data_IF_216053529715
#
_entry.id   IF_216053529715
#
_cell.length_a   1.000
_cell.length_b   1.000
_cell.length_c   1.000
_cell.angle_alpha   90.00
_cell.angle_beta   90.00
_cell.angle_gamma   90.00
#
_symmetry.space_group_name_H-M   'P 1'
#
loop_
_entity.id
_entity.type
_entity.pdbx_description
1 polymer ?
#
# COMPACT_ATOMS: atom_id res chain seq x y z
N UNK A 1 38.69 -17.35 -29.89
CA UNK A 1 37.69 -16.83 -28.50
C UNK A 1 37.39 -15.63 -29.13
N UNK A 2 36.20 -15.42 -28.86
CA UNK A 2 35.55 -13.87 -29.59
C UNK A 2 35.51 -13.08 -27.63
N UNK A 3 35.92 -12.39 -27.36
CA UNK A 3 35.94 -11.25 -26.29
C UNK A 3 34.39 -10.73 -26.20
N UNK A 4 33.80 -11.10 -25.87
CA UNK A 4 32.36 -10.13 -26.06
C UNK A 4 32.56 -9.09 -24.57
N UNK A 5 32.56 -7.90 -25.32
CA UNK A 5 33.09 -6.81 -24.92
C UNK A 5 31.65 -6.17 -24.54
N UNK A 6 30.89 -6.47 -23.06
CA UNK A 6 29.62 -5.39 -22.82
C UNK A 6 29.76 -3.92 -23.31
N UNK A 7 29.20 -3.60 -24.45
CA UNK A 7 28.94 -2.14 -24.64
C UNK A 7 27.93 -1.80 -23.41
N UNK A 8 29.42 -1.00 -23.05
CA UNK A 8 28.35 0.25 -21.43
C UNK A 8 27.42 1.05 -22.26
N UNK A 9 26.17 0.52 -21.94
CA UNK A 9 24.87 1.97 -22.45
C UNK A 9 25.13 2.73 -21.26
N UNK A 10 25.35 4.42 -22.27
CA UNK A 10 25.65 5.25 -21.79
C UNK A 10 24.43 5.80 -20.82
N UNK A 11 24.55 5.80 -19.12
CA UNK A 11 23.92 6.05 -18.17
C UNK A 11 22.85 7.17 -18.45
N UNK A 12 21.87 7.11 -18.80
CA UNK A 12 20.39 8.58 -19.09
C UNK A 12 21.04 9.70 -18.22
N UNK A 13 20.79 10.51 -18.96
CA UNK A 13 21.00 11.56 -18.12
C UNK A 13 20.72 12.26 -16.62
N UNK A 14 19.35 12.22 -16.56
CA UNK A 14 18.63 11.99 -15.45
C UNK A 14 18.86 11.23 -14.22
N UNK A 15 19.41 10.28 -14.56
CA UNK A 15 20.23 8.88 -13.49
C UNK A 15 21.07 9.70 -12.94
N UNK A 16 22.14 10.33 -13.63
CA UNK A 16 23.40 11.42 -13.07
C UNK A 16 22.51 12.20 -12.40
N UNK A 17 21.68 13.14 -12.79
CA UNK A 17 20.82 13.97 -12.17
C UNK A 17 20.26 13.61 -10.74
N UNK A 18 19.94 12.66 -11.00
CA UNK A 18 19.06 11.85 -9.76
C UNK A 18 19.94 11.77 -8.23
N UNK A 19 21.28 11.18 -8.78
CA UNK A 19 21.84 11.15 -7.55
C UNK A 19 22.45 12.20 -7.16
N UNK A 20 22.48 13.56 -7.65
CA UNK A 20 22.83 14.74 -7.21
C UNK A 20 22.02 15.32 -7.09
N UNK A 21 20.83 15.19 -7.34
CA UNK A 21 19.60 15.71 -6.50
C UNK A 21 19.30 14.29 -5.32
N UNK A 22 19.51 13.52 -4.63
CA UNK A 22 19.49 12.96 -3.61
C UNK A 22 20.79 12.97 -2.95
N UNK A 23 21.52 13.47 -3.35
CA UNK A 23 23.05 14.25 -2.40
C UNK A 23 22.54 15.58 -1.86
N UNK A 24 21.85 16.19 -2.41
CA UNK A 24 21.55 17.90 -2.43
C UNK A 24 20.15 17.28 -1.41
N UNK A 25 19.37 16.69 -1.49
CA UNK A 25 18.05 16.14 -0.40
C UNK A 25 18.80 15.51 1.14
N UNK A 26 19.73 15.11 1.09
CA UNK A 26 20.35 14.61 2.14
C UNK A 26 20.77 15.75 3.15
N UNK A 27 21.50 16.42 2.53
CA UNK A 27 22.68 17.63 3.32
C UNK A 27 21.60 18.93 3.09
N UNK A 28 20.93 19.18 2.60
CA UNK A 28 20.56 20.66 2.08
C UNK A 28 19.07 20.37 2.82
N UNK A 29 18.05 19.62 2.87
CA UNK A 29 16.80 19.81 2.80
C UNK A 29 16.45 18.93 4.03
N UNK A 30 15.62 19.44 5.06
CA UNK A 30 14.95 18.94 6.34
C UNK A 30 13.82 18.06 5.52
N UNK A 31 13.58 16.71 6.25
CA UNK A 31 12.22 15.66 6.21
C UNK A 31 11.18 16.88 6.56
N UNK A 32 9.63 16.50 5.25
CA UNK A 32 8.98 17.21 5.27
C UNK A 32 8.98 18.82 4.55
N UNK A 33 10.20 19.69 4.17
CA UNK A 33 10.72 20.98 3.23
C UNK A 33 9.70 20.70 2.02
N UNK A 34 9.26 21.59 1.62
CA UNK A 34 8.87 21.93 0.30
C UNK A 34 10.17 22.27 -0.36
N UNK A 35 10.19 20.94 -1.50
CA UNK A 35 11.33 22.19 -2.49
C UNK A 35 10.94 23.37 -3.46
N UNK A 36 12.18 23.56 -4.23
CA UNK A 36 11.99 24.85 -5.03
C UNK A 36 10.85 24.09 -6.20
N UNK A 37 10.11 25.05 -7.04
CA UNK A 37 9.82 24.73 -8.20
C UNK A 37 10.57 24.09 -9.03
N UNK A 38 9.53 23.31 -9.82
CA UNK A 38 10.88 22.46 -10.98
C UNK A 38 11.59 23.86 -12.14
N UNK A 39 10.74 25.44 -12.32
CA UNK A 39 11.83 25.75 -12.74
C UNK A 39 13.18 26.32 -12.30
N UNK A 40 12.91 26.74 -10.70
CA UNK A 40 14.21 27.41 -10.17
C UNK A 40 15.18 25.81 -9.67
N UNK A 41 14.58 24.68 -9.68
CA UNK A 41 15.66 23.43 -9.45
C UNK A 41 16.10 22.86 -10.85
N UNK A 42 15.89 23.61 -12.30
CA UNK A 42 15.95 22.95 -13.44
C UNK A 42 17.24 23.86 -13.83
N UNK A 43 17.08 25.30 -13.01
CA UNK A 43 17.92 26.11 -13.09
C UNK A 43 18.93 26.37 -12.32
N UNK A 44 19.28 26.11 -11.47
CA UNK A 44 19.88 25.72 -10.36
C UNK A 44 21.00 24.37 -10.74
N UNK A 45 20.39 23.19 -11.50
CA UNK A 45 21.36 22.21 -11.37
C UNK A 45 21.46 22.52 -13.51
N UNK A 46 21.20 23.21 -13.82
CA UNK A 46 21.59 23.49 -15.20
C UNK A 46 21.17 22.82 -16.52
N UNK A 47 20.51 22.01 -15.97
CA UNK A 47 19.52 21.11 -17.03
C UNK A 47 17.77 21.50 -17.28
N UNK A 48 17.51 20.70 -18.77
CA UNK A 48 16.11 20.69 -18.89
C UNK A 48 15.38 20.24 -18.11
N UNK A 49 14.64 21.21 -17.94
CA UNK A 49 12.52 20.53 -17.00
C UNK A 49 12.56 19.38 -17.50
N UNK A 50 12.11 18.98 -18.46
CA UNK A 50 12.12 17.08 -18.75
C UNK A 50 13.24 16.57 -18.12
N UNK A 51 14.31 16.58 -18.41
CA UNK A 51 15.44 15.86 -17.53
C UNK A 51 15.25 15.81 -16.05
N UNK A 52 14.89 17.50 -15.57
CA UNK A 52 14.59 17.19 -13.85
C UNK A 52 13.39 16.67 -13.37
N UNK A 53 12.35 16.47 -14.37
CA UNK A 53 11.12 16.01 -13.84
C UNK A 53 11.12 14.27 -13.64
N UNK A 54 11.75 13.92 -14.89
CA UNK A 54 12.01 12.05 -14.69
C UNK A 54 12.97 12.44 -13.21
N UNK A 55 13.72 13.06 -13.09
CA UNK A 55 14.89 12.33 -11.86
C UNK A 55 13.90 12.51 -11.03
N UNK A 56 12.73 13.90 -10.67
CA UNK A 56 12.13 13.84 -9.45
C UNK A 56 11.02 12.68 -9.48
N UNK A 57 10.47 12.22 -10.71
CA UNK A 57 9.72 11.25 -10.73
C UNK A 57 10.28 10.10 -10.32
N UNK A 58 11.90 9.49 -10.34
CA UNK A 58 12.14 8.47 -9.88
C UNK A 58 12.76 8.70 -8.56
N UNK A 59 12.85 9.82 -7.83
CA UNK A 59 12.95 9.93 -6.28
C UNK A 59 11.74 10.02 -5.84
N UNK A 60 10.58 9.70 -6.13
CA UNK A 60 9.20 10.07 -5.71
C UNK A 60 8.91 8.36 -5.94
N UNK A 61 9.21 7.71 -7.02
CA UNK A 61 9.25 6.44 -6.88
C UNK A 61 9.67 5.42 -5.60
N UNK A 62 10.98 6.31 -5.65
CA UNK A 62 12.24 5.90 -4.63
C UNK A 62 11.75 5.89 -2.98
N UNK A 63 10.56 6.94 -2.76
CA UNK A 63 9.77 7.42 -1.65
C UNK A 63 10.86 8.25 -1.02
N UNK A 64 11.81 9.07 -1.78
CA UNK A 64 13.09 10.63 -1.21
C UNK A 64 11.73 11.35 -1.32
N UNK A 65 10.60 11.73 -1.89
CA UNK A 65 9.93 13.02 -2.53
C UNK A 65 8.00 12.45 -2.18
N UNK A 66 7.57 13.28 -1.95
CA UNK A 66 5.74 13.21 -1.81
C UNK A 66 5.50 14.27 -2.33
N UNK A 67 4.60 14.06 -3.46
CA UNK A 67 4.05 15.32 -4.18
C UNK A 67 2.66 15.32 -3.78
N UNK A 68 2.59 16.70 -2.86
CA UNK A 68 1.05 17.03 -2.50
C UNK A 68 0.32 17.73 -2.98
N UNK A 69 -1.75 17.55 -3.57
CA UNK A 69 -2.10 18.53 -4.45
C UNK A 69 -2.42 19.60 -3.02
N UNK A 70 -1.89 21.18 -3.59
CA UNK A 70 -1.89 22.79 -3.18
C UNK A 70 -0.32 22.83 -2.13
N UNK A 71 0.16 21.55 -1.92
CA UNK A 71 1.63 22.15 -0.85
C UNK A 71 2.60 22.34 -1.56
N UNK A 72 2.55 21.21 -3.23
CA UNK A 72 4.04 20.94 -3.88
C UNK A 72 4.39 19.70 -3.63
N UNK A 73 6.23 19.85 -3.93
CA UNK A 73 6.88 18.61 -4.10
C UNK A 73 7.78 18.45 -2.59
N UNK A 74 7.55 17.66 -1.47
CA UNK A 74 8.54 17.70 -0.65
C UNK A 74 8.99 16.66 -0.26
N UNK A 75 10.56 16.49 0.82
CA UNK A 75 11.10 15.63 1.22
C UNK A 75 10.64 15.04 1.87
N UNK A 76 10.06 13.52 1.53
CA UNK A 76 9.74 12.33 1.95
C UNK A 76 10.23 11.91 3.42
N UNK A 77 9.57 11.24 4.15
CA UNK A 77 10.21 10.60 5.65
C UNK A 77 10.43 9.47 5.28
N UNK A 78 11.45 8.61 6.40
CA UNK A 78 11.88 7.38 5.56
C UNK A 78 10.64 6.44 5.69
N UNK A 79 11.03 5.55 4.69
CA UNK A 79 9.74 4.63 4.60
C UNK A 79 9.87 3.81 6.10
N UNK A 80 8.43 3.71 6.17
CA UNK A 80 7.88 2.64 7.50
C UNK A 80 7.78 1.62 7.06
N UNK A 81 8.67 0.67 8.25
CA UNK A 81 8.42 -0.45 7.87
C UNK A 81 6.70 -1.11 8.38
N UNK A 82 6.17 -1.63 7.75
CA UNK A 82 5.12 -2.18 7.79
C UNK A 82 4.80 -3.41 7.23
N UNK A 83 4.40 -4.44 8.67
CA UNK A 83 4.18 -5.53 8.83
C UNK A 83 2.44 -6.29 7.92
N UNK A 84 3.35 -7.24 7.03
CA UNK A 84 1.79 -7.34 6.08
C UNK A 84 1.90 -8.84 6.60
N UNK A 85 0.18 -8.75 7.24
CA UNK A 85 0.17 -10.08 7.82
C UNK A 85 -0.73 -9.89 9.18
N UNK A 86 -1.67 -10.35 9.34
CA UNK A 86 -1.98 -11.13 10.52
C UNK A 86 -0.42 -12.19 11.19
N UNK A 87 -0.37 -12.35 12.53
CA UNK A 87 0.32 -13.16 12.68
C UNK A 87 0.19 -14.75 12.51
N UNK A 88 0.76 -15.03 12.03
CA UNK A 88 0.31 -16.92 11.66
C UNK A 88 -0.53 -17.20 12.77
N UNK A 89 -1.87 -17.48 11.75
CA UNK A 89 -2.80 -18.03 12.16
C UNK A 89 -4.07 -17.07 12.78
N UNK A 90 -4.56 -15.38 12.57
CA UNK A 90 -5.24 -14.65 12.72
C UNK A 90 -5.85 -14.07 12.15
N UNK A 91 -7.14 -13.94 12.23
CA UNK A 91 -7.76 -13.35 10.99
C UNK A 91 -7.65 -12.00 11.09
N UNK A 92 -7.96 -10.91 9.88
CA UNK A 92 -8.00 -9.47 9.90
C UNK A 92 -9.30 -9.49 11.08
N UNK A 93 -8.94 -7.97 11.42
CA UNK A 93 -9.93 -7.70 12.76
C UNK A 93 -9.44 -8.64 13.79
N UNK A 94 -8.59 -9.42 14.30
CA UNK A 94 -7.78 -9.77 15.62
C UNK A 94 -7.61 -8.70 16.85
N UNK A 95 -7.65 -8.73 18.21
CA UNK A 95 -6.66 -8.38 19.15
C UNK A 95 -5.58 -8.07 18.25
N UNK A 96 -5.39 -6.36 18.04
CA UNK A 96 -3.60 -5.74 18.21
C UNK A 96 -3.86 -5.98 16.41
N UNK A 97 -5.05 -5.61 15.34
CA UNK A 97 -4.95 -5.37 14.29
C UNK A 97 -4.72 -3.94 13.91
N UNK A 98 -4.29 -3.67 13.38
CA UNK A 98 -3.57 -1.95 13.11
C UNK A 98 -4.77 -1.58 12.22
N UNK A 99 -5.26 -1.99 11.61
CA UNK A 99 -6.50 -2.19 10.65
C UNK A 99 -7.58 -1.44 11.62
N UNK A 100 -8.44 -0.44 11.09
CA UNK A 100 -9.54 0.42 11.66
C UNK A 100 -10.95 -0.05 10.34
N UNK A 101 -11.70 -0.83 10.82
CA UNK A 101 -13.06 -0.73 9.85
C UNK A 101 -13.79 0.78 9.84
N UNK A 102 -13.84 0.82 8.60
CA UNK A 102 -14.69 1.96 8.24
C UNK A 102 -16.09 1.98 7.36
N UNK A 103 -16.50 1.05 6.95
CA UNK A 103 -17.57 0.84 6.30
C UNK A 103 -17.83 -0.80 5.72
N UNK A 104 -18.94 -1.31 5.66
CA UNK A 104 -19.02 -2.49 5.08
C UNK A 104 -20.87 -2.71 4.12
N UNK A 105 -20.29 -2.94 3.38
CA UNK A 105 -21.64 -3.07 2.19
C UNK A 105 -21.44 -4.40 1.13
N UNK A 106 -23.07 -5.11 1.10
CA UNK A 106 -22.95 -5.78 -0.15
C UNK A 106 -22.63 -5.72 -0.96
N UNK A 107 -21.91 -6.04 -1.69
CA UNK A 107 -21.55 -5.65 -2.97
C UNK A 107 -20.80 -7.28 -4.28
N UNK A 108 -21.25 -7.16 -5.82
CA UNK A 108 -21.02 -8.22 -6.50
C UNK A 108 -18.92 -8.04 -6.53
N UNK A 109 -18.45 -8.95 -6.31
CA UNK A 109 -16.68 -8.40 -6.54
C UNK A 109 -16.40 -8.57 -7.46
N UNK A 110 -14.83 -7.68 -7.76
CA UNK A 110 -14.43 -7.79 -9.12
C UNK A 110 -14.55 -9.55 -9.69
N UNK A 111 -14.27 -9.75 -10.90
CA UNK A 111 -14.18 -10.95 -11.66
C UNK A 111 -12.86 -12.29 -11.06
N UNK A 112 -11.82 -11.58 -10.82
CA UNK A 112 -10.90 -12.28 -10.20
C UNK A 112 -10.91 -12.64 -8.32
N UNK A 113 -11.47 -11.59 -7.89
CA UNK A 113 -12.25 -12.42 -6.76
C UNK A 113 -12.81 -12.57 -6.39
N UNK A 114 -13.95 -12.85 -7.38
CA UNK A 114 -15.18 -13.87 -7.37
C UNK A 114 -14.44 -15.45 -7.95
N UNK A 115 -13.46 -15.01 -8.65
CA UNK A 115 -12.35 -16.59 -9.31
C UNK A 115 -12.13 -17.35 -7.67
N UNK A 116 -11.73 -16.27 -6.56
CA UNK A 116 -10.46 -16.68 -5.92
C UNK A 116 -11.38 -17.07 -4.25
N UNK A 117 -12.45 -16.92 -4.53
CA UNK A 117 -13.96 -16.82 -3.12
C UNK A 117 -14.83 -18.03 -4.10
N UNK A 118 -14.10 -18.93 -5.26
CA UNK A 118 -15.10 -19.94 -6.05
C UNK A 118 -17.11 -19.36 -5.88
N UNK A 119 -17.20 -17.96 -5.80
CA UNK A 119 -18.71 -17.60 -5.96
C UNK A 119 -18.95 -17.36 -7.60
N UNK A 120 -20.67 -17.16 -7.44
CA UNK A 120 -21.53 -16.86 -9.06
C UNK A 120 -20.87 -15.27 -9.20
N UNK A 121 -20.61 -15.15 -10.42
CA UNK A 121 -19.93 -13.90 -10.98
C UNK A 121 -20.96 -12.68 -10.52
N UNK A 122 -22.35 -12.93 -10.15
CA UNK A 122 -23.30 -12.11 -9.69
C UNK A 122 -23.71 -11.94 -8.44
N UNK A 123 -22.82 -13.02 -7.97
CA UNK A 123 -23.07 -13.15 -6.05
C UNK A 123 -22.87 -11.90 -5.38
N UNK A 124 -23.60 -11.90 -4.74
CA UNK A 124 -23.20 -10.68 -3.64
C UNK A 124 -22.01 -10.78 -2.38
N UNK A 125 -21.19 -10.14 -2.07
CA UNK A 125 -20.34 -10.80 -1.03
C UNK A 125 -20.76 -9.95 -0.01
N UNK A 126 -20.25 -9.65 1.56
CA UNK A 126 -19.95 -8.99 2.34
C UNK A 126 -18.20 -8.25 1.36
N UNK A 127 -18.24 -6.80 1.42
CA UNK A 127 -16.79 -5.66 1.23
C UNK A 127 -17.09 -4.49 2.37
N UNK A 128 -15.76 -5.48 3.30
CA UNK A 128 -15.37 -4.36 4.21
C UNK A 128 -14.08 -3.68 4.36
N UNK A 129 -14.39 -2.14 3.98
CA UNK A 129 -13.53 -1.24 3.29
C UNK A 129 -13.01 -0.90 5.27
N UNK A 130 -11.27 -0.95 5.57
CA UNK A 130 -10.55 -0.87 6.55
C UNK A 130 -9.85 0.19 5.66
N UNK A 131 -9.05 1.14 6.87
CA UNK A 131 -7.82 2.36 6.49
C UNK A 131 -6.52 1.46 7.42
N UNK A 132 -5.71 1.59 7.34
CA UNK A 132 -4.29 1.60 8.19
C UNK A 132 -3.91 2.83 8.64
N UNK A 133 -3.83 3.94 9.32
CA UNK A 133 -3.27 5.04 10.13
C UNK A 133 -1.77 4.67 10.54
N UNK A 134 -0.78 5.54 10.22
CA UNK A 134 0.31 5.65 10.79
C UNK A 134 0.73 7.30 10.85
N UNK A 135 1.23 7.54 12.21
CA UNK A 135 1.47 9.14 12.55
C UNK A 135 0.52 9.86 11.95
N UNK A 136 -0.77 9.86 12.10
CA UNK A 136 -1.86 10.50 11.54
C UNK A 136 -1.81 10.58 10.24
N UNK A 137 -1.55 10.02 9.36
CA UNK A 137 -1.61 9.96 7.95
C UNK A 137 -1.87 8.29 7.21
N UNK A 138 -3.03 8.71 6.74
CA UNK A 138 -3.14 7.22 5.79
C UNK A 138 -2.62 6.27 5.04
N UNK A 139 -1.65 4.73 5.53
CA UNK A 139 -0.79 4.43 4.86
C UNK A 139 -1.29 3.56 3.93
N UNK A 140 -2.20 3.04 4.30
CA UNK A 140 -2.89 1.67 3.52
C UNK A 140 -4.62 1.51 3.08
N UNK A 141 -5.37 1.63 2.28
CA UNK A 141 -6.57 0.89 2.09
C UNK A 141 -6.50 -0.54 1.89
N UNK A 142 -7.93 -0.78 2.59
CA UNK A 142 -8.00 -2.51 2.12
C UNK A 142 -9.58 -2.91 2.06
N UNK A 143 -9.67 -3.74 1.06
CA UNK A 143 -11.02 -3.89 0.49
C UNK A 143 -11.20 -5.36 1.01
N UNK A 144 -12.12 -6.06 1.64
CA UNK A 144 -11.79 -7.58 2.66
C UNK A 144 -13.22 -7.76 1.57
N UNK A 145 -13.19 -9.29 1.44
CA UNK A 145 -14.34 -9.57 0.55
C UNK A 145 -14.49 -10.79 1.52
N UNK A 146 -15.91 -11.17 1.65
CA UNK A 146 -16.44 -12.16 2.43
C UNK A 146 -17.76 -12.94 2.72
N UNK A 147 -17.82 -14.28 1.62
CA UNK A 147 -18.92 -14.70 1.26
C UNK A 147 -20.48 -14.47 2.17
N UNK A 148 -21.61 -14.29 2.06
CA UNK A 148 -22.43 -14.40 2.68
C UNK A 148 -22.47 -15.81 3.60
N UNK A 149 -22.34 -16.95 3.04
CA UNK A 149 -21.67 -18.45 3.18
C UNK A 149 -21.04 -18.18 5.01
N UNK A 150 -19.89 -17.47 4.78
CA UNK A 150 -19.41 -17.34 5.53
C UNK A 150 -19.45 -16.88 6.97
N UNK A 151 -20.95 -15.82 7.38
CA UNK A 151 -21.30 -14.74 7.69
C UNK A 151 -23.02 -15.10 8.00
N UNK A 152 -23.35 -16.21 8.57
CA UNK A 152 -25.02 -16.28 8.28
C UNK A 152 -25.51 -16.24 9.47
N UNK A 153 -25.44 -14.53 10.32
CA UNK A 153 -25.90 -13.97 11.31
C UNK A 153 -26.46 -12.56 11.09
N UNK A 154 -26.20 -12.21 9.78
CA UNK A 154 -26.17 -10.56 8.71
C UNK A 154 -27.51 -11.06 7.66
N UNK A 155 -28.05 -11.74 7.70
CA UNK A 155 -29.45 -12.15 6.88
C UNK A 155 -30.86 -11.42 8.01
N UNK A 156 -31.19 -10.30 7.44
CA UNK A 156 -32.33 -9.31 8.12
C UNK A 156 -32.60 -8.20 7.89
N UNK A 157 -33.79 -7.82 8.38
CA UNK A 157 -33.99 -6.08 8.18
C UNK A 157 -33.62 -5.38 9.10
N UNK A 158 -32.85 -5.77 10.12
CA UNK A 158 -32.45 -5.22 11.49
C UNK A 158 -30.67 -5.24 10.88
N UNK A 159 -30.21 -5.80 9.90
CA UNK A 159 -29.01 -6.13 10.15
C UNK A 159 -28.35 -4.61 10.47
N UNK A 160 -26.98 -4.74 10.95
CA UNK A 160 -26.16 -3.66 11.24
C UNK A 160 -26.48 -2.94 9.69
N UNK A 161 -25.31 -1.53 10.05
CA UNK A 161 -25.08 -1.20 8.61
C UNK A 161 -23.42 -0.63 8.58
N UNK A 162 -22.92 0.01 7.75
CA UNK A 162 -21.34 0.84 8.02
C UNK A 162 -20.23 0.01 9.08
N UNK A 163 -19.66 0.68 9.67
CA UNK A 163 -18.58 -0.06 10.31
C UNK A 163 -19.36 -0.87 11.60
N UNK A 164 -20.51 -0.71 11.84
CA UNK A 164 -21.18 -1.87 12.62
C UNK A 164 -21.23 -2.81 11.89
N UNK A 165 -21.74 -2.80 10.99
CA UNK A 165 -21.27 -4.23 9.92
C UNK A 165 -20.08 -4.80 9.92
N UNK A 166 -19.41 -3.56 9.62
CA UNK A 166 -17.86 -4.31 9.39
C UNK A 166 -17.11 -5.25 11.19
N UNK A 167 -17.56 -4.59 12.27
CA UNK A 167 -17.05 -5.31 13.57
C UNK A 167 -17.48 -7.04 13.55
N UNK A 168 -19.03 -7.11 12.91
CA UNK A 168 -20.22 -8.24 12.93
C UNK A 168 -19.20 -9.27 12.30
N UNK A 169 -18.98 -9.15 10.79
CA UNK A 169 -18.38 -9.63 9.70
C UNK A 169 -16.89 -10.18 10.17
N UNK A 170 -16.23 -9.41 10.84
CA UNK A 170 -14.66 -9.06 11.29
C UNK A 170 -14.75 -10.40 12.51
N UNK A 171 -15.68 -10.70 13.32
CA UNK A 171 -16.00 -11.11 14.53
C UNK A 171 -16.81 -12.56 13.93
N UNK A 172 -17.38 -12.68 12.74
CA UNK A 172 -18.21 -14.10 12.80
C UNK A 172 -16.33 -14.68 11.30
N UNK A 173 -15.67 -13.94 11.19
CA UNK A 173 -14.51 -14.84 10.78
C UNK A 173 -13.53 -15.11 11.32
N UNK A 174 -13.45 -14.30 12.91
CA UNK A 174 -12.67 -14.78 13.74
C UNK A 174 -13.17 -16.13 14.20
N UNK A 175 -14.38 -16.78 14.14
CA UNK A 175 -15.10 -17.85 14.75
C UNK A 175 -14.37 -19.16 13.82
N UNK A 176 -14.23 -19.29 12.42
CA UNK A 176 -13.46 -20.05 12.00
C UNK A 176 -12.32 -20.33 12.14
N UNK A 177 -11.70 -21.43 12.12
CA UNK A 177 -10.09 -21.88 12.53
C UNK A 177 -9.67 -21.85 10.89
N UNK A 178 -8.64 -20.29 11.63
CA UNK A 178 -7.88 -20.01 10.22
C UNK A 178 -6.97 -21.18 10.03
N UNK A 179 -6.89 -21.83 8.25
CA UNK A 179 -5.88 -23.17 8.18
C UNK A 179 -4.72 -22.57 7.57
N UNK A 180 -4.77 -21.71 6.67
CA UNK A 180 -3.59 -20.73 5.96
C UNK A 180 -3.67 -19.21 5.71
N UNK A 181 -3.04 -18.66 4.70
CA UNK A 181 -3.42 -18.12 3.73
C UNK A 181 -2.16 -18.43 2.56
N UNK A 182 -2.80 -17.61 1.48
CA UNK A 182 -2.02 -16.99 0.20
C UNK A 182 -1.39 -15.41 0.26
N UNK A 183 -0.39 -15.26 -0.22
CA UNK A 183 -0.03 -13.83 -0.08
C UNK A 183 0.26 -13.32 -1.97
N UNK A 184 -0.37 -12.39 -2.67
CA UNK A 184 0.55 -11.90 -3.83
C UNK A 184 0.52 -10.87 -3.67
N UNK A 185 2.19 -9.73 -4.17
CA UNK A 185 2.28 -8.55 -4.02
C UNK A 185 2.84 -7.69 -5.52
N UNK A 186 1.84 -6.96 -6.12
CA UNK A 186 2.32 -6.35 -7.23
C UNK A 186 2.11 -4.75 -7.02
N UNK A 187 2.97 -4.15 -8.12
CA UNK A 187 3.13 -2.79 -8.45
C UNK A 187 1.99 -2.13 -9.14
N UNK A 188 1.51 -1.70 -8.50
CA UNK A 188 0.28 -0.93 -9.38
C UNK A 188 0.17 0.80 -9.57
N UNK A 189 -0.99 1.05 -9.90
CA UNK A 189 -0.82 2.94 -9.56
C UNK A 189 -2.31 2.58 -8.94
N UNK A 190 -2.09 4.32 -8.36
CA UNK A 190 -3.46 4.39 -7.24
C UNK A 190 -4.93 4.74 -8.01
N UNK A 191 -5.97 3.67 -7.80
CA UNK A 191 -7.17 4.12 -8.89
C UNK A 191 -7.63 5.74 -7.71
N UNK A 192 -8.69 6.27 -8.62
CA UNK A 192 -9.31 7.29 -7.81
C UNK A 192 -9.97 7.29 -6.67
N UNK A 193 -10.21 6.28 -6.41
CA UNK A 193 -11.37 5.76 -4.63
C UNK A 193 -9.79 5.43 -3.90
N UNK A 194 -8.56 4.87 -4.02
CA UNK A 194 -7.30 4.51 -3.49
C UNK A 194 -6.87 5.90 -3.27
N UNK A 195 -6.97 6.57 -4.15
CA UNK A 195 -5.78 7.94 -4.18
C UNK A 195 -6.52 9.04 -3.14
N UNK A 196 -8.03 8.98 -3.16
CA UNK A 196 -8.92 9.14 -2.06
C UNK A 196 -8.70 8.85 -0.81
N UNK A 197 -8.72 7.40 -0.86
CA UNK A 197 -8.50 7.10 0.45
C UNK A 197 -7.07 6.91 0.91
N UNK A 198 -6.08 7.27 -0.03
CA UNK A 198 -4.68 7.33 0.88
C UNK A 198 -4.05 8.71 1.13
N UNK A 199 -4.70 9.97 0.68
CA UNK A 199 -4.40 11.18 0.36
C UNK A 199 -3.83 11.31 -0.82
N UNK A 200 -3.67 10.37 -1.94
CA UNK A 200 -3.04 10.82 -2.96
C UNK A 200 -3.47 10.95 -4.50
N UNK A 201 -2.77 11.36 -5.30
CA UNK A 201 -3.10 11.86 -6.87
C UNK A 201 -3.34 10.56 -7.34
N UNK A 202 -4.46 10.20 -8.10
CA UNK A 202 -4.65 9.04 -8.83
C UNK A 202 -2.99 8.72 -10.16
N UNK A 203 -3.29 7.77 -10.09
CA UNK A 203 -1.43 7.53 -10.95
C UNK A 203 -0.52 7.24 -10.03
N UNK A 204 -0.69 8.17 -8.56
CA UNK A 204 0.16 7.19 -7.59
C UNK A 204 0.99 6.52 -7.33
N UNK A 205 1.90 5.33 -7.21
CA UNK A 205 2.64 4.54 -7.21
C UNK A 205 2.42 3.57 -5.62
N UNK A 206 1.62 2.39 -5.96
CA UNK A 206 1.01 1.72 -4.70
C UNK A 206 1.93 0.13 -5.11
N UNK A 207 1.73 -0.29 -3.39
CA UNK A 207 1.91 -1.49 -3.48
C UNK A 207 0.36 -2.39 -3.20
N UNK A 208 -0.23 -3.83 -4.30
CA UNK A 208 -1.29 -3.88 -4.43
C UNK A 208 -0.84 -5.12 -3.23
N UNK A 209 -1.27 -5.59 -2.52
CA UNK A 209 -1.57 -6.66 -1.55
C UNK A 209 -2.46 -7.80 -1.72
N UNK A 210 -2.85 -8.97 -2.78
CA UNK A 210 -3.93 -9.69 -2.37
C UNK A 210 -3.59 -10.75 -1.51
N UNK A 211 -4.38 -11.05 -0.76
CA UNK A 211 -4.33 -12.22 0.33
C UNK A 211 -5.57 -13.11 0.37
N UNK A 212 -5.41 -14.23 -0.05
CA UNK A 212 -6.64 -15.63 0.28
C UNK A 212 -6.15 -16.28 1.46
N UNK A 213 -7.51 -16.31 2.17
CA UNK A 213 -7.64 -16.99 3.53
C UNK A 213 -8.25 -17.93 3.68
N UNK A 214 -7.86 -18.95 4.19
CA UNK A 214 -8.17 -20.64 3.94
C UNK A 214 -8.75 -21.10 5.58
N UNK A 215 -10.19 -21.20 5.20
CA UNK A 215 -11.05 -22.42 6.36
C UNK A 215 -11.90 -23.36 5.80
N UNK A 216 -11.74 -23.95 6.58
CA UNK A 216 -13.22 -25.34 6.47
C UNK A 216 -12.58 -26.09 5.00
N UNK A 217 -11.45 -25.63 4.22
CA UNK A 217 -10.87 -26.43 2.95
C UNK A 217 -11.05 -25.64 1.82
N UNK A 218 -11.67 -24.71 2.08
CA UNK A 218 -12.46 -23.05 1.06
C UNK A 218 -11.52 -21.57 1.33
N UNK A 219 -11.28 -20.94 0.28
CA UNK A 219 -11.32 -20.07 0.20
C UNK A 219 -12.56 -18.66 1.25
N UNK A 220 -11.99 -18.72 2.48
CA UNK A 220 -12.90 -18.14 3.32
C UNK A 220 -13.39 -16.66 3.57
N UNK A 221 -11.88 -16.29 2.88
CA UNK A 221 -12.04 -14.25 2.52
C UNK A 221 -10.97 -13.91 1.48
N UNK A 222 -11.02 -13.31 0.82
CA UNK A 222 -9.99 -12.65 0.10
C UNK A 222 -9.77 -10.48 0.58
N UNK A 223 -8.86 -10.41 0.46
CA UNK A 223 -8.49 -8.95 1.32
C UNK A 223 -7.70 -8.56 -0.22
N UNK A 224 -7.85 -7.18 -0.51
CA UNK A 224 -7.18 -6.35 -1.70
C UNK A 224 -6.35 -5.55 -0.71
N UNK A 225 -5.50 -4.58 -0.25
CA UNK A 225 -4.91 -4.20 0.13
C UNK A 225 -3.95 -2.94 -0.46
N UNK A 226 -4.27 -1.78 -0.86
CA UNK A 226 -3.84 -0.66 -1.31
C UNK A 226 -2.62 -0.15 -0.55
N UNK A 227 -1.20 -0.21 -0.75
CA UNK A 227 -0.23 0.29 0.09
C UNK A 227 0.66 1.51 -0.25
N UNK A 228 0.94 2.48 0.37
CA UNK A 228 1.23 3.94 -0.51
C UNK A 228 2.99 3.02 -0.57
N UNK A 229 3.36 3.09 -1.64
CA UNK A 229 5.02 2.54 -2.26
C UNK A 229 6.20 3.93 -1.90
N UNK A 230 5.39 5.03 -1.82
CA UNK A 230 6.48 6.31 -1.34
C UNK A 230 7.07 6.03 -0.03
N UNK A 231 6.08 5.74 0.94
CA UNK A 231 6.04 5.70 2.44
C UNK A 231 5.97 4.12 3.21
N UNK A 232 5.55 3.44 2.31
CA UNK A 232 5.90 1.63 2.95
C UNK A 232 6.67 1.45 2.46
N UNK A 233 7.37 0.01 3.40
CA UNK A 233 8.53 -0.68 2.98
C UNK A 233 7.45 -2.02 3.89
N UNK A 234 7.28 -2.98 3.09
CA UNK A 234 6.65 -4.13 3.41
C UNK A 234 6.87 -4.89 3.75
N UNK A 235 7.02 -5.52 4.98
CA UNK A 235 8.07 -6.51 5.85
C UNK A 235 7.33 -7.73 6.06
N UNK A 236 7.54 -8.84 5.90
CA UNK A 236 6.92 -10.30 6.25
C UNK A 236 7.78 -11.27 6.98
N UNK A 237 7.57 -11.62 7.79
CA UNK A 237 8.15 -12.19 9.44
C UNK A 237 6.88 -13.17 9.66
N UNK A 238 7.67 -14.43 9.85
CA UNK A 238 6.81 -15.26 11.06
C UNK A 238 6.37 -15.60 11.81
N UNK A 239 6.79 -14.17 12.83
CA UNK A 239 6.98 -13.60 14.15
C UNK A 239 5.75 -12.98 14.42
N UNK A 240 4.71 -12.47 14.71
CA UNK A 240 3.77 -11.70 15.08
C UNK A 240 4.45 -10.35 15.63
N UNK A 241 4.75 -9.58 15.29
CA UNK A 241 5.48 -8.54 16.18
C UNK A 241 5.74 -7.27 14.55
N UNK A 242 4.80 -6.03 15.34
CA UNK A 242 5.38 -4.60 14.26
C UNK A 242 6.42 -4.31 14.70
N UNK A 243 7.31 -5.46 14.45
CA UNK A 243 9.40 -4.13 14.10
C UNK A 243 8.56 -2.84 13.08
N UNK A 244 9.38 -2.16 13.97
CA UNK A 244 9.26 -0.85 13.51
C UNK A 244 10.67 -0.50 12.78
N UNK A 245 11.29 -0.47 11.49
CA UNK A 245 12.88 -0.27 11.86
C UNK A 245 12.71 1.03 11.24
N UNK A 246 13.51 1.97 11.91
CA UNK A 246 13.88 3.25 11.90
C UNK A 246 15.07 3.34 11.11
N UNK A 247 15.01 3.26 9.79
CA UNK A 247 16.86 3.34 9.28
C UNK A 247 16.99 4.53 9.74
N UNK A 248 17.65 4.80 11.26
CA UNK A 248 18.50 5.65 12.08
C UNK A 248 19.95 5.79 11.63
N UNK A 249 20.56 4.56 11.43
CA UNK A 249 22.08 3.96 11.66
C UNK A 249 22.85 4.19 10.78
N UNK A 250 22.27 5.23 9.46
CA UNK A 250 23.23 5.55 8.39
C UNK A 250 23.62 6.68 8.53
N UNK A 251 23.80 7.50 10.07
CA UNK A 251 24.19 8.42 10.56
C UNK A 251 25.87 8.72 11.41
N UNK A 252 26.01 7.64 11.17
CA UNK A 252 27.62 7.01 12.17
C UNK A 252 28.95 6.65 11.89
N UNK A 253 29.30 7.18 10.60
CA UNK A 253 30.62 7.05 10.04
C UNK A 253 31.05 7.61 9.41
#
# INVERSE_FOLDING_TARGET
MGTTQLETVPEPKYWHLKTVLSEALDSEFAVGEILPNERDLAARFGVARATLRQALEQLELEGRLQRRRGVGTTVAPPRMGVAVGSAQGTWPGAVGDAWQPADCAPAVPPADVARMLETAADEQVHVVRRTRVSNGQPVAAELLFVPTSSVAELTGMDAPSGAARARVVLRELARLGLEGQDRAVELGSARADDARALDRLPGAPVLVVTTRFFAEGRTAAVSVATYRADTCRLTFGDAGGVEIHHDSERRAS
#
